data_IF_391573418301
#
_entry.id   IF_391573418301
#
_cell.length_a   1.000
_cell.length_b   1.000
_cell.length_c   1.000
_cell.angle_alpha   90.00
_cell.angle_beta   90.00
_cell.angle_gamma   90.00
#
_symmetry.space_group_name_H-M   'P 1'
#
loop_
_entity.id
_entity.type
_entity.pdbx_description
1 polymer ?
#
# COMPACT_ATOMS: atom_id res chain seq x y z
N UNK A 1 -21.52 -4.99 10.75
CA UNK A 1 -21.38 -4.60 12.00
C UNK A 1 -19.99 -4.15 12.12
N UNK A 2 -19.57 -4.00 12.79
CA UNK A 2 -18.28 -3.02 13.10
C UNK A 2 -17.60 -4.70 14.30
N UNK A 3 -16.64 -5.59 13.45
CA UNK A 3 -15.96 -6.16 14.53
C UNK A 3 -14.97 -5.54 16.20
N UNK A 4 -15.26 -6.60 16.76
CA UNK A 4 -14.23 -5.73 17.84
C UNK A 4 -12.95 -5.72 17.26
N UNK A 5 -12.45 -4.99 17.76
CA UNK A 5 -10.56 -4.89 17.29
C UNK A 5 -9.90 -6.04 17.13
N UNK A 6 -9.78 -6.98 18.13
CA UNK A 6 -9.01 -8.05 18.15
C UNK A 6 -9.86 -9.23 17.17
N UNK A 7 -10.62 -8.69 16.54
CA UNK A 7 -11.86 -9.93 15.57
C UNK A 7 -11.40 -9.67 14.13
N UNK A 8 -10.35 -8.41 13.75
CA UNK A 8 -10.11 -8.15 12.58
C UNK A 8 -9.13 -8.90 12.16
N UNK A 9 -9.30 -9.91 11.04
CA UNK A 9 -8.20 -10.92 10.71
C UNK A 9 -7.16 -10.31 9.59
N UNK A 10 -6.09 -10.04 10.19
CA UNK A 10 -5.02 -9.17 9.12
C UNK A 10 -3.96 -10.30 8.46
N UNK A 11 -4.01 -10.73 7.18
CA UNK A 11 -3.72 -11.34 6.60
C UNK A 11 -2.12 -11.08 6.34
N UNK A 12 -0.98 -11.98 6.37
CA UNK A 12 0.19 -11.63 6.15
C UNK A 12 1.05 -12.06 4.98
N UNK A 13 1.55 -11.38 3.63
CA UNK A 13 2.25 -12.54 3.04
C UNK A 13 3.64 -12.27 3.49
N UNK A 14 4.29 -13.30 4.07
CA UNK A 14 5.32 -13.07 4.65
C UNK A 14 6.40 -12.84 3.74
N UNK A 15 6.70 -12.17 2.10
CA UNK A 15 7.90 -11.99 1.47
C UNK A 15 8.59 -12.55 1.23
N UNK A 16 10.01 -11.98 0.95
CA UNK A 16 11.07 -12.90 0.69
C UNK A 16 11.43 -13.50 2.03
N UNK A 17 11.98 -14.96 2.03
CA UNK A 17 11.97 -15.45 3.34
C UNK A 17 13.53 -14.88 3.61
N UNK A 18 14.44 -14.87 2.77
CA UNK A 18 16.25 -14.40 2.61
C UNK A 18 15.97 -13.07 3.08
N UNK A 19 15.38 -11.98 2.36
CA UNK A 19 15.30 -10.83 3.08
C UNK A 19 14.80 -10.65 4.34
N UNK A 20 14.63 -9.22 4.79
CA UNK A 20 14.02 -8.53 6.03
C UNK A 20 12.73 -8.80 6.77
N UNK A 21 11.73 -9.30 5.74
CA UNK A 21 10.12 -9.49 5.29
C UNK A 21 9.35 -10.42 6.91
N UNK A 22 9.93 -11.70 7.13
CA UNK A 22 9.94 -12.14 8.40
C UNK A 22 10.79 -11.75 9.55
N UNK A 23 11.70 -10.91 9.39
CA UNK A 23 11.99 -10.33 10.73
C UNK A 23 11.11 -8.81 11.29
N UNK A 24 10.98 -8.12 10.51
CA UNK A 24 10.31 -7.03 10.24
C UNK A 24 8.60 -7.44 10.96
N UNK A 25 7.88 -8.75 10.87
CA UNK A 25 6.60 -8.98 10.86
C UNK A 25 6.72 -9.76 12.39
N UNK A 26 7.38 -10.39 13.13
CA UNK A 26 7.99 -10.73 14.24
C UNK A 26 8.12 -10.00 14.99
N UNK A 27 9.28 -8.64 14.88
CA UNK A 27 9.18 -7.89 15.46
C UNK A 27 8.15 -6.65 16.06
N UNK A 28 7.29 -6.80 14.71
CA UNK A 28 6.40 -5.75 14.81
C UNK A 28 4.68 -6.35 16.15
N UNK A 29 4.95 -7.48 15.79
CA UNK A 29 4.77 -8.57 17.25
C UNK A 29 4.84 -9.79 18.45
N UNK A 30 6.18 -8.48 18.64
CA UNK A 30 7.05 -8.87 20.16
C UNK A 30 6.48 -7.77 20.49
N UNK A 31 5.43 -6.96 20.26
CA UNK A 31 4.18 -5.80 21.59
C UNK A 31 3.18 -6.86 21.11
N UNK A 32 2.88 -7.41 22.14
CA UNK A 32 1.56 -8.28 22.03
C UNK A 32 -0.14 -7.08 22.21
N UNK A 33 0.02 -6.21 22.57
CA UNK A 33 -1.02 -5.32 22.07
C UNK A 33 -1.30 -5.38 21.12
N UNK A 34 -0.66 -5.53 19.88
CA UNK A 34 -1.24 -5.71 18.80
C UNK A 34 -1.71 -6.34 18.37
N UNK A 35 -2.17 -7.59 19.76
CA UNK A 35 -2.77 -8.73 19.04
C UNK A 35 -4.45 -8.22 19.43
N UNK A 36 -4.52 -6.93 20.71
CA UNK A 36 -5.89 -6.36 21.42
C UNK A 36 -6.06 -5.66 20.19
N UNK A 37 -5.42 -5.28 18.93
CA UNK A 37 -6.05 -4.40 17.26
C UNK A 37 -6.32 -5.11 16.80
N UNK A 38 -5.79 -6.42 16.60
CA UNK A 38 -5.94 -7.30 15.27
C UNK A 38 -5.72 -8.87 15.77
N UNK A 39 -6.33 -9.77 14.87
CA UNK A 39 -5.58 -11.42 14.94
C UNK A 39 -4.93 -11.40 13.34
N UNK A 40 -3.47 -11.50 13.66
CA UNK A 40 -2.47 -11.55 11.98
C UNK A 40 -2.24 -13.40 11.96
N UNK A 41 -2.43 -13.65 10.61
CA UNK A 41 -2.38 -14.55 9.91
C UNK A 41 -1.34 -14.32 8.83
N UNK A 42 -0.15 -15.29 9.52
CA UNK A 42 1.00 -15.08 8.34
C UNK A 42 1.02 -15.92 7.59
N UNK A 43 0.85 -15.88 6.21
CA UNK A 43 0.89 -17.04 5.16
C UNK A 43 2.06 -17.62 4.76
N UNK A 44 2.71 -18.90 5.52
CA UNK A 44 4.16 -18.95 5.37
C UNK A 44 4.06 -20.99 5.62
N UNK A 45 5.12 -21.03 6.32
CA UNK A 45 5.20 -22.02 7.25
C UNK A 45 5.74 -21.88 8.52
N UNK A 46 5.45 -22.72 9.92
CA UNK A 46 5.44 -22.53 10.90
C UNK A 46 7.03 -23.27 11.62
N UNK A 47 7.40 -23.95 11.02
CA UNK A 47 8.44 -24.27 11.04
C UNK A 47 9.27 -23.45 10.67
N UNK A 48 9.59 -23.29 9.56
CA UNK A 48 10.24 -21.86 9.04
C UNK A 48 10.58 -20.37 9.53
N UNK A 49 8.96 -20.38 10.11
CA UNK A 49 8.66 -18.93 11.00
C UNK A 49 9.52 -19.63 12.39
N UNK A 50 9.74 -20.34 12.75
CA UNK A 50 10.32 -20.58 13.95
C UNK A 50 11.81 -20.94 14.33
N UNK A 51 12.70 -21.31 12.83
CA UNK A 51 14.03 -21.20 12.37
C UNK A 51 14.00 -19.80 12.55
N UNK A 52 13.76 -18.94 11.52
CA UNK A 52 13.77 -17.65 11.49
C UNK A 52 13.64 -16.65 13.29
N UNK A 53 12.67 -17.01 13.90
CA UNK A 53 12.69 -16.91 15.31
C UNK A 53 13.85 -17.03 15.90
N UNK A 54 14.15 -17.97 15.95
CA UNK A 54 15.15 -18.56 17.05
C UNK A 54 16.46 -18.06 16.33
N UNK A 55 16.73 -17.52 15.29
CA UNK A 55 18.32 -17.13 14.83
C UNK A 55 17.95 -15.55 15.20
N UNK A 56 17.07 -15.14 15.21
CA UNK A 56 16.83 -13.58 15.31
C UNK A 56 16.64 -13.39 16.76
N UNK A 57 16.53 -14.75 17.93
CA UNK A 57 16.52 -14.58 19.25
C UNK A 57 14.90 -13.63 19.78
N UNK A 58 14.25 -13.82 18.85
CA UNK A 58 12.59 -13.09 19.23
C UNK A 58 11.97 -14.21 19.85
N UNK A 59 11.17 -13.80 20.92
CA UNK A 59 10.33 -14.37 22.12
C UNK A 59 8.83 -14.33 21.65
N UNK A 60 8.78 -13.96 20.71
CA UNK A 60 7.00 -14.56 19.95
C UNK A 60 6.71 -15.53 20.07
N UNK A 61 5.59 -15.94 20.16
CA UNK A 61 4.92 -17.42 20.67
C UNK A 61 3.71 -17.25 19.00
N UNK A 62 4.48 -18.17 18.27
CA UNK A 62 3.60 -18.63 17.05
C UNK A 62 2.56 -19.73 16.77
N UNK A 63 1.88 -19.86 16.48
CA UNK A 63 0.38 -20.83 16.76
C UNK A 63 0.37 -21.57 15.23
N UNK A 64 0.65 -22.26 14.54
CA UNK A 64 0.84 -22.95 13.49
C UNK A 64 -0.87 -23.41 13.04
N UNK A 65 -1.25 -23.47 12.01
CA UNK A 65 -2.29 -24.10 11.37
C UNK A 65 -2.29 -24.46 10.43
N UNK A 66 -3.01 -25.39 9.85
CA UNK A 66 -3.41 -25.79 8.68
C UNK A 66 -4.56 -25.43 7.85
N UNK A 67 -5.20 -25.19 8.63
CA UNK A 67 -6.44 -24.67 7.74
C UNK A 67 -7.09 -22.81 8.30
N UNK A 68 -7.53 -22.09 7.44
CA UNK A 68 -8.39 -20.33 8.43
C UNK A 68 -9.60 -20.86 9.35
N UNK A 69 -9.80 -21.59 9.28
CA UNK A 69 -10.78 -21.77 10.26
C UNK A 69 -10.54 -22.24 11.50
N UNK A 70 -9.20 -22.61 11.47
CA UNK A 70 -8.83 -22.74 12.91
C UNK A 70 -7.85 -21.11 13.22
N UNK A 71 -7.85 -20.59 12.78
CA UNK A 71 -7.19 -19.20 13.58
C UNK A 71 -7.77 -18.95 14.72
N UNK A 72 -6.63 -18.68 15.54
CA UNK A 72 -7.19 -18.42 17.30
C UNK A 72 -6.66 -16.70 17.60
N UNK A 73 -8.12 -15.86 17.82
CA UNK A 73 -7.98 -14.85 18.37
C UNK A 73 -7.10 -14.71 19.36
N UNK A 74 -6.02 -13.72 19.98
CA UNK A 74 -5.00 -12.95 20.83
C UNK A 74 -3.69 -13.99 20.25
N UNK A 75 -3.94 -14.85 19.34
CA UNK A 75 -2.01 -15.25 18.86
C UNK A 75 -1.87 -14.71 17.73
N UNK A 76 -0.67 -15.28 17.21
CA UNK A 76 0.14 -14.99 15.79
C UNK A 76 -0.36 -16.43 15.10
N UNK A 77 -0.68 -15.92 14.53
CA UNK A 77 -1.46 -17.40 13.42
C UNK A 77 -0.48 -17.82 12.20
N UNK A 78 -0.25 -19.39 12.08
CA UNK A 78 1.02 -19.26 10.90
C UNK A 78 0.06 -20.34 9.88
N UNK A 79 -0.44 -19.74 8.75
CA UNK A 79 -1.28 -20.69 7.80
C UNK A 79 0.38 -21.55 7.41
N UNK A 80 0.44 -22.97 7.63
CA UNK A 80 1.23 -23.84 7.11
C UNK A 80 0.67 -23.87 5.14
N UNK A 81 1.51 -22.95 4.21
CA UNK A 81 0.56 -23.21 2.90
C UNK A 81 1.94 -24.16 2.12
N UNK A 82 2.92 -24.37 2.86
CA UNK A 82 3.82 -25.47 2.39
C UNK A 82 4.35 -26.57 3.60
N UNK A 83 4.61 -27.97 2.94
CA UNK A 83 4.99 -29.04 3.98
C UNK A 83 6.53 -29.09 3.99
N UNK A 84 7.25 -28.87 2.43
CA UNK A 84 8.91 -29.29 2.00
C UNK A 84 9.67 -28.14 3.36
N UNK A 85 11.34 -28.21 3.30
CA UNK A 85 12.08 -27.70 4.16
C UNK A 85 12.22 -26.86 2.95
N UNK A 86 12.56 -25.87 3.07
CA UNK A 86 13.37 -24.66 2.56
C UNK A 86 14.75 -24.39 2.84
N UNK A 87 15.44 -24.54 1.93
CA UNK A 87 17.04 -24.20 2.73
C UNK A 87 16.88 -22.10 2.57
N UNK A 88 17.27 -21.95 3.75
CA UNK A 88 17.25 -20.17 3.79
C UNK A 88 18.90 -19.95 3.63
N UNK A 89 19.18 -19.17 3.13
CA UNK A 89 20.13 -18.33 3.04
C UNK A 89 20.46 -16.79 2.90
N UNK A 90 19.78 -16.67 4.66
CA UNK A 90 19.20 -14.80 4.96
C UNK A 90 20.59 -14.28 3.98
N UNK A 91 19.61 -13.29 3.46
CA UNK A 91 21.13 -11.91 2.69
C UNK A 91 21.19 -12.41 1.17
N UNK A 92 20.95 -13.51 0.72
CA UNK A 92 21.19 -13.90 -0.27
C UNK A 92 19.62 -13.87 -1.13
N UNK A 93 19.86 -13.58 -2.48
CA UNK A 93 18.85 -13.12 -3.13
C UNK A 93 18.69 -14.95 -4.52
N UNK A 94 17.44 -15.69 -3.92
CA UNK A 94 17.29 -17.21 -4.91
C UNK A 94 16.05 -16.94 -5.10
N UNK A 95 16.03 -17.41 -6.40
CA UNK A 95 15.04 -17.31 -7.13
C UNK A 95 13.71 -18.68 -6.65
N UNK A 96 14.40 -19.57 -5.90
CA UNK A 96 13.08 -20.65 -5.47
C UNK A 96 12.85 -20.45 -4.09
N UNK A 97 13.65 -19.35 -3.42
CA UNK A 97 12.77 -19.22 -2.05
C UNK A 97 11.78 -17.57 -2.67
N UNK A 98 12.00 -16.93 -3.57
CA UNK A 98 11.16 -15.89 -4.39
C UNK A 98 10.07 -16.68 -4.65
N UNK A 99 9.73 -17.82 -5.45
CA UNK A 99 8.76 -18.69 -5.28
C UNK A 99 7.75 -19.25 -4.56
N UNK A 100 8.43 -18.93 -3.07
CA UNK A 100 7.26 -18.78 -1.87
C UNK A 100 6.70 -17.58 -1.33
N UNK A 101 7.64 -16.68 -1.52
CA UNK A 101 7.25 -14.81 -1.47
C UNK A 101 5.85 -14.82 -2.18
N UNK A 102 5.68 -15.70 -3.27
CA UNK A 102 4.74 -15.85 -4.13
C UNK A 102 3.60 -16.57 -3.57
N UNK A 103 4.11 -17.71 -3.33
CA UNK A 103 3.04 -18.56 -3.11
C UNK A 103 2.45 -18.25 -1.46
N UNK A 104 2.79 -17.11 -1.00
CA UNK A 104 2.67 -16.90 0.13
C UNK A 104 1.72 -15.47 -0.13
N UNK A 105 1.84 -14.64 -1.51
CA UNK A 105 1.16 -13.56 -1.91
C UNK A 105 -0.22 -13.98 -2.87
N UNK A 106 0.02 -15.36 -3.30
CA UNK A 106 -1.23 -15.26 -4.01
C UNK A 106 -2.03 -16.14 -3.08
N UNK A 107 -1.71 -16.86 -1.98
CA UNK A 107 -2.85 -17.52 -0.77
C UNK A 107 -3.37 -16.36 -0.27
N UNK A 108 -2.52 -15.26 0.04
CA UNK A 108 -3.47 -14.30 0.79
C UNK A 108 -3.97 -13.54 -0.06
N UNK A 109 -3.75 -12.87 -0.92
CA UNK A 109 -5.10 -12.78 -1.61
C UNK A 109 -6.33 -13.41 -2.32
N UNK A 110 -6.04 -14.81 -2.46
CA UNK A 110 -7.28 -15.38 -2.80
C UNK A 110 -8.19 -15.43 -1.27
N UNK A 111 -7.50 -15.48 -0.13
CA UNK A 111 -8.07 -15.18 1.53
C UNK A 111 -8.75 -13.85 1.56
N UNK A 112 -8.72 -13.16 0.92
CA UNK A 112 -8.78 -11.63 0.93
C UNK A 112 -9.69 -11.38 -0.27
N UNK A 113 -10.09 -12.12 -0.94
CA UNK A 113 -11.04 -12.27 -2.52
C UNK A 113 -12.22 -12.43 -1.98
N UNK A 114 -12.16 -14.08 -1.18
CA UNK A 114 -13.04 -14.53 -0.76
C UNK A 114 -13.63 -14.65 0.74
N UNK A 115 -12.71 -13.12 1.39
CA UNK A 115 -13.22 -12.47 2.62
C UNK A 115 -13.31 -13.66 3.77
N UNK A 116 -12.17 -14.60 4.14
CA UNK A 116 -11.37 -15.24 5.18
C UNK A 116 -10.57 -14.30 6.00
N UNK A 117 -9.89 -13.32 5.05
CA UNK A 117 -9.11 -12.20 6.06
C UNK A 117 -9.81 -10.51 5.99
N UNK A 118 -9.84 -9.69 6.58
CA UNK A 118 -10.47 -8.38 6.83
C UNK A 118 -9.86 -7.78 5.70
N UNK A 119 -8.37 -7.82 6.11
CA UNK A 119 -7.12 -6.75 5.26
C UNK A 119 -5.71 -7.62 4.71
N UNK A 120 -5.05 -7.65 4.04
CA UNK A 120 -3.69 -7.76 3.89
C UNK A 120 -2.52 -6.49 3.90
N UNK A 121 -1.67 -7.35 4.87
CA UNK A 121 -0.17 -6.58 4.75
C UNK A 121 0.75 -7.22 4.19
N UNK A 122 1.53 -6.60 2.89
CA UNK A 122 2.60 -7.88 1.94
C UNK A 122 3.76 -7.35 2.48
N UNK A 123 4.54 -8.08 2.79
CA UNK A 123 5.85 -7.88 3.84
C UNK A 123 6.79 -7.45 1.98
N UNK A 124 7.72 -7.12 2.23
CA UNK A 124 8.73 -7.15 1.02
C UNK A 124 8.88 -7.96 0.25
N UNK A 125 9.04 -8.38 -1.29
CA UNK A 125 9.26 -8.99 -2.11
C UNK A 125 10.69 -8.32 -3.00
N UNK A 126 11.22 -9.26 -3.76
CA UNK A 126 12.48 -9.15 -4.94
C UNK A 126 11.86 -9.23 -6.06
N UNK A 127 11.40 -8.21 -7.03
CA UNK A 127 10.71 -8.06 -8.07
C UNK A 127 11.65 -8.93 -9.36
N UNK A 128 12.92 -8.59 -9.50
CA UNK A 128 13.67 -9.71 -9.63
C UNK A 128 13.05 -11.21 -10.43
N UNK A 129 13.60 -11.71 -8.62
CA UNK A 129 12.87 -12.68 -8.58
C UNK A 129 11.64 -13.75 -8.53
N UNK A 130 10.60 -13.42 -8.40
CA UNK A 130 9.53 -13.34 -8.53
C UNK A 130 8.53 -13.40 -10.00
N UNK A 131 9.84 -12.97 -11.15
CA UNK A 131 9.28 -13.18 -12.48
C UNK A 131 9.25 -14.82 -12.55
N UNK A 132 8.74 -15.65 -12.87
CA UNK A 132 8.27 -17.10 -13.44
C UNK A 132 7.78 -17.25 -14.53
N UNK A 133 8.08 -18.43 -15.21
CA UNK A 133 6.38 -19.01 -16.14
C UNK A 133 5.26 -19.02 -15.67
N UNK A 134 5.11 -19.35 -14.48
CA UNK A 134 3.95 -18.63 -13.64
C UNK A 134 2.95 -18.10 -13.46
N UNK A 135 4.37 -16.57 -12.71
CA UNK A 135 3.93 -15.74 -12.50
C UNK A 135 4.56 -14.70 -13.06
N UNK A 136 3.64 -13.58 -14.11
CA UNK A 136 4.45 -12.70 -14.83
C UNK A 136 3.71 -11.05 -14.47
N UNK A 137 4.17 -10.64 -13.42
CA UNK A 137 3.39 -9.44 -13.07
C UNK A 137 4.00 -8.45 -12.86
N UNK A 138 4.48 -6.93 -13.72
CA UNK A 138 5.28 -6.55 -13.00
C UNK A 138 5.36 -5.30 -11.24
N UNK A 139 4.46 -5.81 -11.11
CA UNK A 139 4.79 -5.88 -9.39
C UNK A 139 3.09 -6.62 -8.82
N UNK A 140 3.22 -6.12 -7.03
CA UNK A 140 1.91 -6.29 -6.08
C UNK A 140 0.91 -5.83 -7.13
N UNK A 141 0.86 -4.67 -7.65
CA UNK A 141 -0.39 -3.63 -7.12
C UNK A 141 -1.01 -4.32 -8.68
N UNK A 142 0.15 -4.67 -9.79
CA UNK A 142 -1.12 -5.14 -11.16
C UNK A 142 -2.14 -6.31 -10.71
N UNK A 143 -0.92 -7.67 -10.32
CA UNK A 143 -1.85 -8.81 -9.98
C UNK A 143 -3.17 -8.72 -9.12
N UNK A 144 -2.56 -7.16 -8.17
CA UNK A 144 -3.76 -7.37 -7.24
C UNK A 144 -5.49 -6.55 -7.91
N UNK A 145 -5.04 -5.75 -8.87
CA UNK A 145 -6.01 -5.21 -10.34
C UNK A 145 -6.91 -6.31 -10.71
N UNK A 146 -5.82 -7.25 -11.26
CA UNK A 146 -6.83 -8.30 -11.76
C UNK A 146 -7.21 -8.90 -10.95
N UNK A 147 -7.04 -9.34 -9.85
CA UNK A 147 -7.75 -10.32 -8.83
C UNK A 147 -8.67 -10.11 -7.80
N UNK A 148 -8.92 -8.50 -7.53
CA UNK A 148 -9.95 -7.92 -6.98
C UNK A 148 -10.53 -7.02 -7.90
N UNK A 149 -11.91 -6.39 -7.21
CA UNK A 149 -12.68 -6.05 -7.90
C UNK A 149 -12.18 -4.04 -7.40
N UNK A 150 -12.34 -3.35 -8.60
CA UNK A 150 -11.80 -1.59 -8.76
C UNK A 150 -10.81 -1.52 -9.61
N UNK A 151 -9.88 -0.28 -9.56
CA UNK A 151 -9.08 0.29 -10.18
C UNK A 151 -7.82 0.52 -9.17
N UNK A 152 -6.92 -0.28 -9.46
CA UNK A 152 -5.93 -0.11 -8.23
C UNK A 152 -4.73 1.32 -8.59
N UNK A 153 -4.81 1.58 -7.25
CA UNK A 153 -3.73 3.35 -7.52
C UNK A 153 -2.78 2.84 -6.03
N UNK A 154 -1.38 3.59 -6.55
CA UNK A 154 -0.57 3.33 -5.20
C UNK A 154 -0.95 4.42 -5.09
N UNK A 155 -1.02 5.05 -3.75
CA UNK A 155 -1.16 6.17 -2.55
C UNK A 155 -0.12 5.88 -1.46
N UNK A 156 1.13 6.99 -1.70
CA UNK A 156 1.86 6.58 -0.53
C UNK A 156 1.26 7.34 0.60
N UNK A 157 1.40 6.73 1.94
CA UNK A 157 0.67 7.78 2.98
C UNK A 157 1.75 7.59 4.26
N UNK A 158 1.98 8.93 4.95
CA UNK A 158 2.62 8.77 6.56
C UNK A 158 2.00 10.04 7.10
N UNK A 159 0.95 9.62 8.27
CA UNK A 159 0.12 10.71 9.11
C UNK A 159 -0.74 11.65 7.91
N UNK A 160 -0.52 12.96 7.99
CA UNK A 160 -0.83 13.47 6.76
C UNK A 160 -0.79 13.90 5.70
N UNK A 161 0.41 13.24 5.24
CA UNK A 161 0.85 13.21 3.87
C UNK A 161 0.49 12.16 3.16
N UNK A 162 -0.17 12.46 2.09
CA UNK A 162 -0.67 11.42 0.72
C UNK A 162 -0.27 11.65 -0.11
N UNK A 163 0.31 11.29 -1.11
CA UNK A 163 0.76 11.08 -2.24
C UNK A 163 0.58 9.96 -3.82
N UNK A 164 0.08 10.40 -4.32
CA UNK A 164 -0.32 9.74 -6.04
C UNK A 164 0.00 10.04 -6.91
N UNK A 165 -0.03 8.74 -7.63
CA UNK A 165 0.84 9.17 -8.73
C UNK A 165 -0.20 8.94 -10.41
N UNK A 166 -0.13 9.80 -11.14
CA UNK A 166 -1.09 9.46 -12.59
C UNK A 166 -0.46 8.54 -13.02
N UNK A 167 1.22 8.37 -13.47
CA UNK A 167 1.56 7.43 -13.64
C UNK A 167 2.76 6.55 -13.10
N UNK A 168 2.89 5.53 -13.26
CA UNK A 168 4.02 4.66 -12.13
C UNK A 168 5.15 4.73 -12.73
N UNK A 169 5.29 3.35 -13.16
CA UNK A 169 6.87 2.92 -13.60
C UNK A 169 6.90 2.82 -14.72
N UNK A 170 6.93 3.68 -15.51
CA UNK A 170 6.92 4.04 -17.01
C UNK A 170 8.83 4.77 -17.12
N UNK A 171 9.22 5.00 -18.30
CA UNK A 171 10.47 5.70 -18.00
C UNK A 171 10.46 7.23 -18.59
N UNK A 172 10.76 7.88 -18.10
CA UNK A 172 10.47 9.29 -17.68
C UNK A 172 10.22 9.87 -19.32
N UNK A 173 10.87 9.36 -20.29
CA UNK A 173 10.77 9.73 -21.73
C UNK A 173 9.12 9.95 -22.14
N UNK A 174 8.41 8.27 -21.38
CA UNK A 174 7.10 8.60 -21.82
C UNK A 174 6.07 9.23 -20.44
N UNK A 175 6.66 9.60 -20.07
CA UNK A 175 5.25 10.47 -18.62
C UNK A 175 4.28 11.20 -20.11
N UNK A 176 5.27 12.14 -20.60
CA UNK A 176 4.34 13.25 -21.33
C UNK A 176 3.00 12.47 -21.81
N UNK A 177 3.52 11.71 -22.72
CA UNK A 177 2.11 10.93 -23.70
C UNK A 177 1.62 10.03 -22.83
N UNK A 178 1.58 9.89 -21.89
CA UNK A 178 0.67 8.78 -21.32
C UNK A 178 -0.32 10.04 -20.45
N UNK A 179 0.14 11.32 -20.13
CA UNK A 179 -0.83 12.17 -19.69
C UNK A 179 -1.97 12.67 -20.59
N UNK A 180 -2.97 11.86 -20.35
CA UNK A 180 -4.41 12.37 -21.02
C UNK A 180 -5.83 12.73 -19.73
N UNK A 181 -6.75 13.27 -20.45
CA UNK A 181 -7.60 14.39 -19.57
C UNK A 181 -8.59 13.01 -19.12
N UNK A 182 -8.75 11.76 -19.66
CA UNK A 182 -9.54 10.35 -19.11
C UNK A 182 -8.31 10.30 -17.85
N UNK A 183 -7.00 10.09 -18.24
CA UNK A 183 -6.19 9.15 -17.07
C UNK A 183 -5.90 10.33 -15.74
N UNK A 184 -6.32 11.31 -16.17
CA UNK A 184 -5.85 12.41 -15.02
C UNK A 184 -7.67 12.82 -14.29
N UNK A 185 -8.56 12.51 -15.21
CA UNK A 185 -10.09 12.44 -14.58
C UNK A 185 -10.15 10.84 -13.62
N UNK A 186 -9.96 10.02 -14.04
CA UNK A 186 -9.74 8.57 -13.41
C UNK A 186 -9.28 9.20 -12.23
N UNK A 187 -7.57 8.95 -11.90
CA UNK A 187 -6.96 9.14 -11.10
C UNK A 187 -7.40 9.87 -9.82
N UNK A 188 -7.55 11.01 -10.43
CA UNK A 188 -8.45 12.13 -9.34
C UNK A 188 -9.68 11.82 -8.73
N UNK A 189 -10.74 10.81 -8.92
CA UNK A 189 -11.39 10.39 -8.93
C UNK A 189 -11.31 9.18 -7.77
N UNK A 190 -10.40 8.63 -8.13
CA UNK A 190 -10.05 7.37 -7.16
C UNK A 190 -9.08 7.79 -5.83
N UNK A 191 -8.43 8.85 -6.35
CA UNK A 191 -8.45 9.36 -4.95
C UNK A 191 -9.33 10.29 -4.25
N UNK A 192 -9.85 10.86 -4.98
CA UNK A 192 -10.96 11.57 -4.00
C UNK A 192 -12.00 10.57 -3.45
N UNK A 193 -12.55 9.29 -3.98
CA UNK A 193 -13.25 8.24 -3.42
C UNK A 193 -12.18 7.47 -1.68
N UNK A 194 -10.95 7.39 -2.15
CA UNK A 194 -10.27 6.50 -1.09
C UNK A 194 -10.31 7.83 0.06
N UNK A 195 -10.38 9.24 0.10
CA UNK A 195 -10.30 10.05 0.46
C UNK A 195 -11.30 10.43 1.56
N UNK A 196 -12.09 10.46 0.81
CA UNK A 196 -13.72 10.03 1.64
C UNK A 196 -14.04 8.56 2.41
N UNK A 197 -13.51 7.89 1.60
CA UNK A 197 -14.05 6.24 1.91
C UNK A 197 -13.19 5.64 2.78
N UNK A 198 -11.67 5.97 2.79
CA UNK A 198 -10.35 5.44 3.07
C UNK A 198 -9.81 6.06 4.81
N UNK A 199 -9.75 7.64 4.61
CA UNK A 199 -9.68 8.44 5.44
C UNK A 199 -10.97 9.09 5.92
N UNK A 200 -11.72 9.39 5.76
CA UNK A 200 -13.09 9.69 6.54
C UNK A 200 -13.06 11.17 6.34
N UNK A 201 -12.94 11.72 5.20
CA UNK A 201 -12.64 13.25 4.20
C UNK A 201 -13.70 13.26 3.85
N UNK A 202 -14.67 13.82 4.44
CA UNK A 202 -15.45 14.31 3.39
C UNK A 202 -15.70 15.38 2.43
N UNK A 203 -14.93 15.88 2.32
CA UNK A 203 -14.71 17.30 1.40
C UNK A 203 -12.94 17.29 1.35
N UNK A 204 -12.66 15.86 0.50
CA UNK A 204 -10.94 16.45 0.09
C UNK A 204 -10.30 17.73 -0.58
N UNK A 205 -9.59 17.99 -0.30
CA UNK A 205 -8.72 18.75 -0.97
C UNK A 205 -7.26 18.28 -1.79
N UNK A 206 -7.26 17.99 -2.75
CA UNK A 206 -6.37 17.70 -3.94
C UNK A 206 -5.53 18.56 -4.26
N UNK A 207 -4.14 18.48 -4.07
CA UNK A 207 -3.03 19.40 -4.74
C UNK A 207 -2.85 18.49 -6.59
N UNK A 208 -2.36 18.69 -7.42
CA UNK A 208 -1.86 18.31 -8.60
C UNK A 208 -0.82 19.31 -9.35
N UNK A 209 0.52 18.24 -8.94
CA UNK A 209 1.86 19.10 -9.48
C UNK A 209 1.67 18.82 -10.83
N UNK A 210 2.60 20.13 -11.56
CA UNK A 210 2.78 20.30 -12.88
C UNK A 210 3.70 19.15 -13.22
N UNK A 211 3.21 19.06 -14.95
CA UNK A 211 4.81 18.12 -15.39
C UNK A 211 5.87 18.70 -15.81
N UNK A 212 6.01 20.10 -16.21
CA UNK A 212 7.28 20.80 -16.51
C UNK A 212 8.07 21.58 -15.40
N UNK A 213 8.76 21.83 -15.02
CA UNK A 213 9.60 22.45 -14.28
C UNK A 213 8.61 24.14 -14.33
N UNK A 214 8.20 24.80 -13.29
CA UNK A 214 7.63 25.93 -13.10
C UNK A 214 6.27 26.01 -14.01
N UNK A 215 5.57 24.48 -13.97
CA UNK A 215 4.29 24.02 -15.03
C UNK A 215 4.64 24.41 -16.70
N UNK A 216 5.36 24.58 -16.78
CA UNK A 216 5.95 25.14 -18.33
C UNK A 216 6.01 26.67 -18.59
N UNK A 217 5.81 27.27 -17.26
CA UNK A 217 6.07 29.08 -17.41
C UNK A 217 5.93 29.09 -18.80
N UNK A 218 4.26 29.00 -18.69
CA UNK A 218 3.39 29.99 -19.71
C UNK A 218 3.46 29.15 -21.14
N UNK A 219 4.12 27.96 -21.31
CA UNK A 219 4.66 27.26 -22.67
C UNK A 219 6.20 27.36 -23.18
N UNK A 220 6.65 28.13 -22.09
CA UNK A 220 8.03 28.70 -22.45
C UNK A 220 8.84 27.12 -21.95
N UNK A 221 8.53 26.36 -21.14
CA UNK A 221 9.19 25.26 -21.22
C UNK A 221 8.57 23.64 -21.43
N UNK A 222 8.04 23.36 -22.29
CA UNK A 222 6.68 22.60 -22.89
C UNK A 222 5.31 23.11 -22.55
N UNK A 223 4.58 22.31 -23.28
CA UNK A 223 2.96 23.06 -23.46
C UNK A 223 2.18 22.10 -22.44
N UNK A 224 2.27 20.86 -22.34
CA UNK A 224 1.74 19.48 -21.59
C UNK A 224 0.90 20.18 -20.37
N UNK A 225 1.22 20.85 -19.14
CA UNK A 225 0.56 21.54 -18.08
C UNK A 225 -0.48 22.45 -18.90
N UNK A 226 -0.57 23.60 -20.06
CA UNK A 226 -1.58 23.78 -20.33
C UNK A 226 -2.54 23.53 -21.43
N UNK A 227 -2.09 22.65 -21.52
CA UNK A 227 -2.52 22.00 -22.97
C UNK A 227 -3.43 20.59 -22.50
N UNK A 228 -3.36 19.93 -21.42
CA UNK A 228 -4.05 18.73 -20.58
C UNK A 228 -4.04 18.81 -19.35
N UNK A 229 -3.18 19.33 -18.40
CA UNK A 229 -3.25 19.81 -17.20
C UNK A 229 -5.08 20.74 -16.47
N UNK A 230 -3.92 21.60 -16.95
CA UNK A 230 -5.22 22.84 -16.04
C UNK A 230 -6.39 22.40 -16.67
N UNK A 231 -7.11 22.03 -18.22
CA UNK A 231 -8.03 22.32 -18.41
C UNK A 231 -8.58 21.03 -18.35
N UNK A 232 -8.07 19.85 -17.72
CA UNK A 232 -8.81 19.07 -17.10
C UNK A 232 -9.15 18.90 -15.59
N UNK A 233 -8.17 19.66 -15.01
CA UNK A 233 -8.13 20.31 -13.43
C UNK A 233 -9.48 21.02 -13.05
N UNK A 234 -9.39 22.23 -14.20
CA UNK A 234 -10.70 23.10 -14.58
C UNK A 234 -12.32 22.17 -14.27
N UNK A 235 -12.21 20.86 -15.32
CA UNK A 235 -13.14 20.36 -16.05
C UNK A 235 -13.56 20.00 -14.18
N UNK A 236 -12.28 19.40 -13.75
CA UNK A 236 -12.88 18.45 -12.43
C UNK A 236 -13.69 19.60 -11.63
N UNK A 237 -12.89 20.41 -11.17
CA UNK A 237 -13.08 21.71 -10.10
C UNK A 237 -14.52 21.97 -10.20
N UNK A 238 -14.66 22.38 -12.13
CA UNK A 238 -16.34 23.02 -12.57
C UNK A 238 -17.46 21.82 -11.55
N UNK A 239 -16.95 20.74 -11.34
CA UNK A 239 -17.63 19.29 -11.16
C UNK A 239 -18.14 19.26 -9.66
N UNK A 240 -17.47 19.90 -9.23
CA UNK A 240 -17.17 20.12 -7.42
C UNK A 240 -16.75 19.76 -6.60
N UNK A 241 -15.42 19.07 -7.39
CA UNK A 241 -14.74 18.40 -6.71
C UNK A 241 -13.09 19.11 -6.68
N UNK A 242 -12.64 19.63 -5.22
CA UNK A 242 -11.87 20.45 -4.59
C UNK A 242 -10.64 20.21 -5.24
N UNK A 243 -10.08 19.99 -6.50
CA UNK A 243 -9.30 20.29 -7.18
C UNK A 243 -8.26 21.58 -7.50
N UNK A 244 -6.71 21.47 -7.07
CA UNK A 244 -5.99 22.27 -7.61
C UNK A 244 -4.85 22.19 -8.03
N UNK A 245 -4.66 23.20 -8.39
CA UNK A 245 -3.10 22.78 -9.31
C UNK A 245 -3.58 23.35 -11.08
N UNK A 246 -2.14 22.92 -12.01
CA UNK A 246 -0.83 21.95 -11.41
C UNK A 246 -0.18 23.39 -10.98
N UNK A 247 0.51 22.62 -9.58
CA UNK A 247 1.31 23.44 -8.89
C UNK A 247 3.18 23.22 -9.36
N UNK A 248 3.98 24.21 -9.18
CA UNK A 248 5.44 23.67 -9.72
C UNK A 248 6.22 23.17 -8.32
N UNK A 249 6.59 21.70 -8.59
CA UNK A 249 7.06 20.61 -7.85
C UNK A 249 7.51 20.98 -6.74
N UNK A 250 8.83 21.59 -6.68
CA UNK A 250 9.80 22.38 -6.06
C UNK A 250 9.71 22.94 -5.23
N UNK A 251 8.92 24.15 -5.58
CA UNK A 251 8.82 25.65 -4.86
C UNK A 251 7.33 24.91 -3.79
N UNK A 252 6.08 24.03 -4.54
CA UNK A 252 5.15 23.26 -3.75
C UNK A 252 5.87 22.56 -2.02
N UNK A 253 6.71 21.48 -2.64
CA UNK A 253 7.20 20.63 -1.36
C UNK A 253 8.20 21.65 -0.61
N UNK A 254 8.72 22.84 -1.26
CA UNK A 254 10.18 23.41 -0.51
C UNK A 254 9.25 24.61 0.34
N UNK A 255 8.24 24.96 -0.16
CA UNK A 255 7.57 25.88 1.16
C UNK A 255 6.74 25.47 2.03
N UNK A 256 6.16 23.89 2.22
CA UNK A 256 5.57 23.35 3.14
C UNK A 256 4.22 23.27 2.45
N UNK A 257 3.70 23.75 1.50
CA UNK A 257 2.26 23.92 0.99
C UNK A 257 1.41 22.46 0.94
N UNK A 258 2.15 21.60 0.80
CA UNK A 258 1.35 20.16 0.83
C UNK A 258 0.99 20.06 2.33
N UNK A 259 1.19 20.73 3.04
CA UNK A 259 0.47 20.40 4.40
C UNK A 259 -1.15 21.03 4.36
N UNK A 260 -1.27 21.98 3.29
CA UNK A 260 -2.59 22.85 3.33
C UNK A 260 -3.81 21.52 2.21
N UNK A 261 -3.35 20.52 1.79
CA UNK A 261 -3.99 19.58 1.13
C UNK A 261 -3.97 18.15 1.91
N UNK A 262 -4.93 17.43 1.61
CA UNK A 262 -5.74 16.12 2.19
C UNK A 262 -4.61 15.19 1.04
N UNK A 263 -4.52 15.08 0.18
CA UNK A 263 -3.78 14.62 -0.98
C UNK A 263 -3.06 15.61 -1.93
N UNK A 264 -1.62 15.28 -2.68
CA UNK A 264 -1.33 15.36 -3.12
C UNK A 264 -0.67 14.36 -4.66
N UNK A 265 -1.28 14.75 -5.67
CA UNK A 265 -1.12 13.99 -6.87
C UNK A 265 0.27 14.57 -7.96
N UNK A 266 1.32 13.43 -7.91
CA UNK A 266 2.37 13.84 -8.29
C UNK A 266 2.37 13.30 -10.00
N UNK A 267 2.59 14.14 -11.07
CA UNK A 267 2.83 13.25 -12.74
C UNK A 267 3.52 12.13 -13.21
N UNK A 268 4.42 11.91 -12.55
CA UNK A 268 5.60 10.64 -12.00
C UNK A 268 5.68 10.21 -10.81
N UNK A 269 6.31 9.41 -11.27
CA UNK A 269 7.07 8.48 -9.64
C UNK A 269 8.18 9.10 -8.99
N UNK A 270 9.46 9.71 -9.48
CA UNK A 270 10.44 10.25 -8.49
C UNK A 270 9.61 11.83 -8.44
N UNK A 271 8.61 12.65 -9.20
CA UNK A 271 8.10 13.78 -9.05
C UNK A 271 7.44 13.42 -7.04
N UNK A 272 6.99 12.46 -7.12
CA UNK A 272 6.35 12.23 -5.61
C UNK A 272 6.98 11.20 -4.66
N UNK A 273 7.27 10.37 -4.89
CA UNK A 273 8.74 9.65 -4.11
C UNK A 273 9.42 10.13 -3.72
N UNK A 274 10.88 11.27 -4.37
CA UNK A 274 11.71 11.80 -3.15
C UNK A 274 11.40 12.37 -2.65
N UNK A 275 10.30 13.78 -2.23
CA UNK A 275 9.59 13.99 -1.56
C UNK A 275 9.04 13.46 -0.50
N UNK A 276 8.20 12.56 -1.07
CA UNK A 276 7.38 11.79 0.45
C UNK A 276 8.47 10.86 1.26
N UNK A 277 9.54 10.27 0.55
CA UNK A 277 10.92 8.99 1.63
C UNK A 277 11.43 10.52 1.92
N UNK A 278 11.87 11.67 1.46
CA UNK A 278 12.32 12.46 2.31
C UNK A 278 11.72 12.92 3.88
N UNK A 279 10.29 12.94 4.10
CA UNK A 279 9.53 13.75 4.63
C UNK A 279 8.82 12.45 5.23
N UNK A 280 9.07 11.31 5.26
CA UNK A 280 8.27 10.22 5.67
C UNK A 280 9.20 9.13 6.54
N UNK A 281 10.11 9.51 6.67
CA UNK A 281 11.51 9.33 7.99
C UNK A 281 11.18 7.56 8.23
N UNK A 282 11.54 6.71 7.20
CA UNK A 282 10.95 5.37 7.03
C UNK A 282 9.92 4.97 7.61
N UNK A 283 8.99 5.57 8.26
CA UNK A 283 7.14 5.08 8.67
C UNK A 283 6.61 5.38 7.06
N UNK A 284 6.87 5.55 5.53
CA UNK A 284 6.23 5.21 4.64
C UNK A 284 5.31 4.30 4.76
N UNK A 285 4.22 4.37 4.38
CA UNK A 285 3.38 3.08 3.77
C UNK A 285 2.54 3.34 2.36
N UNK A 286 3.07 2.19 1.61
CA UNK A 286 2.46 1.58 0.34
C UNK A 286 0.58 1.48 0.37
N UNK A 287 0.30 2.13 0.29
CA UNK A 287 -1.97 1.55 0.54
C UNK A 287 -1.96 1.38 -1.19
N UNK A 288 -2.61 0.40 -1.74
CA UNK A 288 -3.14 0.20 -2.42
C UNK A 288 -4.60 0.55 -2.58
N UNK A 289 -5.28 2.30 -3.40
CA UNK A 289 -6.25 2.73 -3.30
C UNK A 289 -7.09 2.08 -4.20
N UNK A 290 -8.45 2.56 -4.81
CA UNK A 290 -9.42 1.99 -5.66
C UNK A 290 -9.73 0.75 -5.52
N UNK A 291 -9.09 -0.39 -4.84
CA UNK A 291 -9.55 -1.70 -4.78
C UNK A 291 -11.08 -1.56 -3.59
N UNK A 292 -11.84 -2.45 -3.73
CA UNK A 292 -12.84 -2.78 -2.72
C UNK A 292 -12.19 -4.02 -1.57
N UNK A 293 -10.98 -4.14 -1.48
CA UNK A 293 -10.36 -4.73 -0.65
C UNK A 293 -8.96 -4.22 -0.28
N UNK A 294 -8.72 -4.15 1.38
CA UNK A 294 -7.60 -3.18 2.10
C UNK A 294 -6.09 -4.03 1.36
N UNK A 295 -5.49 -3.39 1.06
CA UNK A 295 -4.30 -3.91 0.90
C UNK A 295 -2.93 -2.81 1.38
N UNK A 296 -2.17 -2.90 2.32
CA UNK A 296 -1.12 -1.69 2.82
C UNK A 296 0.17 -2.89 3.04
N UNK A 297 1.39 -2.07 2.49
CA UNK A 297 2.87 -2.48 2.66
C UNK A 297 3.83 -1.75 3.13
N UNK A 298 4.95 -1.76 4.05
CA UNK A 298 5.88 -1.25 3.97
C UNK A 298 6.33 -0.69 2.44
N UNK A 299 7.44 0.91 2.91
CA UNK A 299 8.17 1.30 2.13
C UNK A 299 9.24 1.48 1.49
N UNK A 300 9.75 0.04 2.02
CA UNK A 300 11.12 -0.28 1.57
C UNK A 300 11.32 -1.49 1.21
N UNK A 301 12.48 -2.12 0.64
CA UNK A 301 12.81 -3.73 0.03
C UNK A 301 12.92 -4.52 0.71
N UNK A 302 13.55 -5.59 -0.11
CA UNK A 302 14.02 -6.87 1.21
C UNK A 302 15.24 -6.76 1.55
N UNK A 303 15.97 -5.66 1.31
CA UNK A 303 17.01 -4.99 2.37
C UNK A 303 18.13 -6.41 2.80
N UNK A 304 18.57 -7.11 1.96
CA UNK A 304 19.50 -8.52 1.92
C UNK A 304 20.62 -7.98 2.79
N UNK A 305 21.10 -7.18 2.82
CA UNK A 305 22.51 -6.89 3.12
C UNK A 305 22.48 -6.64 4.63
N UNK A 306 20.83 -6.79 5.33
CA UNK A 306 20.71 -6.86 6.80
C UNK A 306 19.81 -7.59 6.79
N UNK A 307 19.54 -8.92 6.26
CA UNK A 307 18.97 -9.82 6.27
C UNK A 307 19.27 -10.78 7.53
N UNK A 308 18.62 -11.27 8.68
CA UNK A 308 19.05 -12.08 9.41
C UNK A 308 20.29 -11.88 10.78
N UNK A 309 20.42 -9.99 10.77
CA UNK A 309 21.15 -9.43 11.42
C UNK A 309 20.47 -9.01 12.63
N UNK A 310 18.89 -8.60 12.94
CA UNK A 310 18.37 -8.49 13.68
C UNK A 310 17.83 -6.78 13.99
N UNK A 311 19.09 -6.07 13.01
CA UNK A 311 18.87 -4.55 13.03
C UNK A 311 17.71 -4.37 11.75
N UNK A 312 16.82 -4.81 11.50
CA UNK A 312 15.62 -4.16 10.58
C UNK A 312 15.02 -3.12 11.04
N UNK A 313 14.74 -2.06 10.89
CA UNK A 313 13.43 -1.21 11.12
C UNK A 313 12.22 -1.73 10.51
N UNK A 314 11.63 -2.15 11.60
CA UNK A 314 9.71 -2.58 11.36
C UNK A 314 8.87 -1.37 11.68
N UNK A 315 9.16 -0.39 11.46
CA UNK A 315 8.23 1.08 11.91
C UNK A 315 7.25 1.20 10.84
N UNK A 316 8.17 0.72 9.06
CA UNK A 316 7.11 0.58 8.22
C UNK A 316 5.99 0.11 8.30
N UNK A 317 6.51 -0.89 8.49
CA UNK A 317 5.59 -2.64 8.48
C UNK A 317 4.29 -2.72 9.52
N UNK A 318 5.20 -2.11 11.00
CA UNK A 318 3.87 -1.56 11.93
C UNK A 318 2.52 -0.79 11.42
N UNK A 319 3.77 0.48 10.82
CA UNK A 319 2.79 1.95 10.65
C UNK A 319 1.25 1.50 9.41
N UNK A 320 2.29 0.06 8.59
CA UNK A 320 1.11 -0.39 7.42
C UNK A 320 -0.10 -1.61 7.83
N UNK A 321 0.36 -1.98 9.28
CA UNK A 321 -1.10 -2.86 9.97
C UNK A 321 -1.78 -1.81 10.55
N UNK A 322 -1.02 -1.00 11.32
CA UNK A 322 -2.07 0.14 11.89
C UNK A 322 -2.82 1.12 10.40
N UNK A 323 -2.43 1.64 9.69
CA UNK A 323 -3.31 2.42 8.04
C UNK A 323 -4.21 1.15 7.77
N UNK A 324 -3.92 0.04 7.91
CA UNK A 324 -4.82 -1.32 7.29
C UNK A 324 -6.14 -1.20 7.96
N UNK A 325 -5.58 -1.65 9.46
CA UNK A 325 -6.68 -1.37 10.37
C UNK A 325 -7.66 -0.13 10.59
N UNK A 326 -7.15 0.86 10.37
CA UNK A 326 -7.90 2.46 10.20
C UNK A 326 -8.55 2.44 8.94
N UNK A 327 -8.30 2.27 7.94
CA UNK A 327 -8.73 2.03 6.76
C UNK A 327 -10.12 0.59 6.97
N UNK A 328 -10.01 0.03 7.60
CA UNK A 328 -11.11 -1.17 7.91
C UNK A 328 -11.95 -0.21 8.57
N UNK A 329 -11.67 0.49 9.54
CA UNK A 329 -12.55 0.75 10.38
C UNK A 329 -13.62 2.09 9.29
N UNK A 330 -12.66 3.03 8.58
CA UNK A 330 -13.40 3.87 8.14
C UNK A 330 -13.88 3.55 7.19
N UNK A 331 -13.83 2.24 6.54
CA UNK A 331 -14.87 2.17 5.67
C UNK A 331 -16.32 1.45 6.47
N UNK A 332 -15.90 0.56 6.99
CA UNK A 332 -16.93 0.45 7.90
C UNK A 332 -18.04 1.31 8.00
N UNK A 333 -17.46 2.20 9.10
CA UNK A 333 -18.30 3.62 9.23
C UNK A 333 -18.71 3.93 7.97
N UNK A 334 -17.80 4.05 7.25
CA UNK A 334 -18.23 4.98 5.84
C UNK A 334 -19.64 4.43 5.55
N UNK A 335 -19.93 2.99 5.10
CA UNK A 335 -20.57 2.00 4.91
C UNK A 335 -22.34 2.13 5.82
N UNK A 336 -21.97 2.61 7.19
CA UNK A 336 -23.13 2.50 7.89
C UNK A 336 -23.72 3.96 7.92
N UNK A 337 -22.67 4.90 7.22
CA UNK A 337 -23.59 6.74 7.60
C UNK A 337 -24.36 6.54 5.97
N UNK A 338 -23.58 6.00 4.93
CA UNK A 338 -24.24 5.89 3.85
C UNK A 338 -24.83 5.33 3.05
N UNK A 339 -25.61 3.85 4.28
CA UNK A 339 -26.61 3.34 4.17
C UNK A 339 -28.05 4.30 3.73
N UNK A 340 -28.36 5.37 4.87
CA UNK A 340 -29.50 5.90 4.15
C UNK A 340 -28.77 8.20 4.06
N UNK A 341 -28.86 7.68 2.84
CA UNK A 341 -28.26 8.85 2.73
C UNK A 341 -29.71 9.86 2.63
N UNK A 342 -29.62 11.21 3.29
CA UNK A 342 -30.39 12.20 3.33
C UNK A 342 -31.45 12.50 1.95
N UNK A 343 -32.25 12.44 1.36
CA UNK A 343 -33.15 12.85 0.15
C UNK A 343 -32.33 13.93 -0.24
N UNK A 344 -31.60 14.69 -1.25
CA UNK A 344 -31.45 15.74 -1.57
C UNK A 344 -32.71 16.31 -1.82
N UNK A 345 -33.06 17.56 -1.55
CA UNK A 345 -34.25 17.91 -2.41
C UNK A 345 -34.21 18.81 -3.69
N UNK A 346 -34.54 18.32 -4.74
CA UNK A 346 -33.80 19.06 -6.02
C UNK A 346 -34.38 20.58 -5.55
N UNK A 347 -33.58 21.50 -6.02
CA UNK A 347 -33.72 22.47 -6.05
C UNK A 347 -34.35 23.39 -7.46
#
# INVERSE_FOLDING_TARGET
MMKKAENIIVGISIGDLNGIGSEVVLKTFEDLRMLELCTPVIFANVKIMSFIKKNLESTVALHGIDKLDQILPGKINVLNLWREGVDLNLGVNDEKVGEYAIKSFVAATAALKEGLIDLLVTAPINKYNIQSESFKFPGHTDYLDQELEGDALMLMVQDGLRVGLLTDHIPVSEVASHLTEELIVKKIETVKQSLIQDFSINKPKIAVLGLNPHCGDGGVIGTEDDAVLKPALKKIFDKGTMVFGPFAADGFFGSGQYEKYDAVIATYHDQGLIPFKTLSFGKGVNFTAGLDKIRTSPDHGTAYDIAGKGIADYNSFKEAVYLGLDIYRSRAQYAEISQKPLKVREK
#
